data_IF_404479718310
#
_entry.id   IF_404479718310
#
_cell.length_a   1.000
_cell.length_b   1.000
_cell.length_c   1.000
_cell.angle_alpha   90.00
_cell.angle_beta   90.00
_cell.angle_gamma   90.00
#
_symmetry.space_group_name_H-M   'P 1'
#
loop_
_entity.id
_entity.type
_entity.pdbx_description
1 polymer ?
#
# COMPACT_ATOMS: atom_id res chain seq x y z
N UNK A 1 24.81 -38.31 27.48
CA UNK A 1 23.06 -37.94 26.80
C UNK A 1 22.95 -36.35 26.70
N UNK A 2 23.68 -36.21 24.91
CA UNK A 2 24.19 -34.67 25.02
C UNK A 2 23.63 -34.49 23.43
N UNK A 3 22.15 -34.59 23.43
CA UNK A 3 22.02 -34.39 21.96
C UNK A 3 20.28 -33.48 21.89
N UNK A 4 19.74 -33.13 22.43
CA UNK A 4 18.80 -32.79 22.69
C UNK A 4 17.75 -31.31 22.82
N UNK A 5 19.17 -30.44 22.96
CA UNK A 5 18.87 -28.86 23.51
C UNK A 5 18.99 -28.18 21.95
N UNK A 6 19.51 -28.33 21.11
CA UNK A 6 19.90 -27.38 20.33
C UNK A 6 18.90 -27.70 18.67
N UNK A 7 17.92 -28.11 19.20
CA UNK A 7 16.88 -28.26 17.66
C UNK A 7 15.53 -27.46 17.98
N UNK A 8 15.46 -26.61 18.69
CA UNK A 8 14.39 -25.27 19.95
C UNK A 8 14.85 -23.91 18.94
N UNK A 9 15.57 -23.66 18.61
CA UNK A 9 16.23 -22.54 18.29
C UNK A 9 15.81 -22.24 16.94
N UNK A 10 15.94 -23.62 15.76
CA UNK A 10 15.76 -23.13 14.51
C UNK A 10 14.48 -22.86 13.59
N UNK A 11 13.20 -23.58 14.52
CA UNK A 11 11.91 -23.49 14.35
C UNK A 11 10.98 -22.15 14.11
N UNK A 12 11.65 -21.48 14.62
CA UNK A 12 10.48 -20.07 14.60
C UNK A 12 10.61 -18.93 13.93
N UNK A 13 11.92 -19.24 12.78
CA UNK A 13 12.70 -18.16 12.35
C UNK A 13 11.67 -18.49 10.66
N UNK A 14 10.26 -18.90 10.77
CA UNK A 14 9.66 -19.00 9.08
C UNK A 14 8.59 -18.26 9.16
N UNK A 15 7.91 -17.49 10.11
CA UNK A 15 6.57 -16.77 10.10
C UNK A 15 6.67 -15.38 9.49
N UNK A 16 7.56 -14.98 8.73
CA UNK A 16 7.29 -13.17 8.27
C UNK A 16 8.13 -13.37 6.82
N UNK A 17 7.48 -14.29 6.00
CA UNK A 17 7.79 -13.77 4.69
C UNK A 17 6.68 -14.08 3.34
N UNK A 18 5.53 -13.46 3.86
CA UNK A 18 4.23 -13.47 3.05
C UNK A 18 4.22 -12.11 2.56
N UNK A 19 5.02 -10.92 2.08
CA UNK A 19 5.20 -9.52 1.51
C UNK A 19 4.08 -10.06 0.34
N UNK A 20 3.01 -9.83 0.76
CA UNK A 20 2.00 -9.92 -0.27
C UNK A 20 2.54 -9.78 -1.70
N UNK A 21 2.86 -10.36 -2.77
CA UNK A 21 3.03 -10.48 -3.95
C UNK A 21 1.52 -10.29 -4.81
N UNK A 22 0.86 -9.40 -4.57
CA UNK A 22 -0.72 -8.88 -5.33
C UNK A 22 0.77 -8.24 -6.52
N UNK A 23 0.64 -8.93 -7.61
CA UNK A 23 1.52 -8.71 -8.75
C UNK A 23 -0.13 -7.80 -9.25
N UNK A 24 0.23 -6.72 -9.25
CA UNK A 24 -0.62 -5.43 -8.95
C UNK A 24 0.06 -4.82 -10.17
N UNK A 25 -0.98 -5.08 -11.58
CA UNK A 25 -0.48 -4.67 -12.87
C UNK A 25 -0.50 -3.49 -13.13
N UNK A 26 0.22 -2.57 -12.50
CA UNK A 26 -0.21 -1.21 -12.55
C UNK A 26 1.32 -0.16 -12.41
N UNK A 27 2.22 -0.90 -11.92
CA UNK A 27 3.30 -0.72 -11.95
C UNK A 27 3.87 -0.20 -12.76
N UNK A 28 4.93 1.24 -13.28
CA UNK A 28 4.96 1.38 -14.02
C UNK A 28 3.86 1.64 -15.31
N UNK A 29 2.91 0.95 -15.47
CA UNK A 29 1.98 0.84 -16.65
C UNK A 29 1.73 2.52 -16.61
N UNK A 30 1.12 3.16 -17.79
CA UNK A 30 0.15 3.93 -17.61
C UNK A 30 -1.79 3.43 -17.46
N UNK A 31 -2.40 4.15 -16.53
CA UNK A 31 -3.88 4.49 -16.54
C UNK A 31 -4.80 4.35 -17.06
N UNK A 32 -5.46 3.50 -17.34
CA UNK A 32 -6.25 3.90 -18.19
C UNK A 32 -7.31 4.52 -18.19
N UNK A 33 -7.85 5.73 -18.88
CA UNK A 33 -9.30 7.00 -18.02
C UNK A 33 -10.61 6.18 -17.25
N UNK A 34 -10.10 6.11 -16.43
CA UNK A 34 -11.29 5.54 -15.95
C UNK A 34 -12.74 6.32 -14.99
N UNK A 35 -12.39 7.42 -15.18
CA UNK A 35 -13.04 8.93 -15.05
C UNK A 35 -13.61 8.95 -13.73
N UNK A 36 -13.07 8.79 -12.33
CA UNK A 36 -13.70 8.43 -11.39
C UNK A 36 -12.87 9.21 -9.98
N UNK A 37 -12.16 10.33 -10.44
CA UNK A 37 -11.59 11.06 -9.35
C UNK A 37 -11.63 10.53 -7.79
N UNK A 38 -10.77 9.94 -7.18
CA UNK A 38 -10.74 9.19 -6.22
C UNK A 38 -9.73 9.88 -4.98
N UNK A 39 -10.17 9.70 -4.00
CA UNK A 39 -9.56 10.22 -2.23
C UNK A 39 -9.46 9.43 -1.87
N UNK A 40 -8.08 9.50 -1.03
CA UNK A 40 -7.39 8.61 -0.80
C UNK A 40 -6.44 9.01 0.73
N UNK A 41 -6.02 8.05 1.75
CA UNK A 41 -5.25 8.27 2.83
C UNK A 41 -4.19 7.33 3.32
N UNK A 42 -2.88 7.79 3.42
CA UNK A 42 -1.86 6.89 3.39
C UNK A 42 -1.48 6.82 5.32
N UNK A 43 -2.53 6.97 6.09
CA UNK A 43 -1.86 6.98 7.47
C UNK A 43 -1.40 8.54 7.49
N UNK A 44 -0.83 9.27 6.70
CA UNK A 44 -0.06 10.61 6.91
C UNK A 44 -0.87 11.95 6.53
N UNK A 45 -1.07 11.57 5.54
CA UNK A 45 -1.80 12.82 4.58
C UNK A 45 -2.86 12.44 3.50
N UNK A 46 -3.87 12.97 3.01
CA UNK A 46 -5.06 12.82 2.22
C UNK A 46 -4.80 13.51 0.60
N UNK A 47 -4.79 12.88 -0.18
CA UNK A 47 -4.60 12.82 -1.60
C UNK A 47 -5.36 12.73 -2.02
N UNK A 48 -5.80 13.35 -3.62
CA UNK A 48 -6.74 13.32 -4.40
C UNK A 48 -5.98 13.00 -5.74
N UNK A 49 -6.51 11.17 -6.13
CA UNK A 49 -6.25 11.03 -7.05
C UNK A 49 -7.16 10.95 -8.35
N UNK A 50 -6.63 11.35 -9.74
CA UNK A 50 -7.64 11.39 -10.99
C UNK A 50 -8.65 9.97 -11.48
N UNK A 51 -8.19 8.89 -10.68
CA UNK A 51 -9.05 7.60 -11.06
C UNK A 51 -8.08 6.71 -9.62
N UNK A 52 -9.09 5.56 -9.21
CA UNK A 52 -8.10 4.64 -8.57
C UNK A 52 -6.89 3.91 -8.77
N UNK A 53 -6.73 3.95 -10.60
CA UNK A 53 -5.31 3.10 -11.07
C UNK A 53 -4.22 4.12 -10.78
N UNK A 54 -4.23 5.64 -11.42
CA UNK A 54 -3.12 6.65 -10.20
C UNK A 54 -2.85 6.35 -8.79
N UNK A 55 -3.90 6.04 -7.72
CA UNK A 55 -3.80 5.93 -6.44
C UNK A 55 -2.73 4.71 -6.80
N UNK A 56 -3.40 3.38 -6.98
CA UNK A 56 -2.74 2.15 -7.15
C UNK A 56 -1.53 1.99 -7.56
N UNK A 57 -1.08 2.80 -9.24
CA UNK A 57 0.11 3.23 -9.43
C UNK A 57 1.43 3.75 -8.16
N UNK A 58 1.05 4.82 -8.29
CA UNK A 58 1.35 5.22 -6.50
C UNK A 58 1.95 5.15 -5.17
N UNK A 59 0.94 3.85 -5.38
CA UNK A 59 1.28 3.04 -4.02
C UNK A 59 2.17 1.94 -4.66
N UNK A 60 2.53 1.19 -5.48
CA UNK A 60 3.36 0.90 -6.36
C UNK A 60 5.08 1.29 -6.38
N UNK A 61 4.53 2.45 -7.13
CA UNK A 61 6.15 3.20 -7.62
C UNK A 61 6.29 3.54 -6.37
N UNK A 62 6.05 4.14 -5.33
CA UNK A 62 6.80 4.90 -4.12
C UNK A 62 6.09 4.19 -2.70
N UNK A 63 5.93 3.12 -3.02
CA UNK A 63 5.81 2.46 -1.23
C UNK A 63 4.58 3.24 -0.63
N UNK A 64 3.68 4.37 -1.14
CA UNK A 64 2.87 5.03 -0.08
C UNK A 64 1.79 4.50 0.34
N UNK A 65 1.50 3.32 -0.05
CA UNK A 65 0.04 2.43 0.81
C UNK A 65 -1.19 3.77 0.94
N UNK A 66 -1.57 4.28 0.24
CA UNK A 66 -3.07 4.92 0.13
C UNK A 66 -4.05 3.81 0.08
N UNK A 67 -5.20 4.24 0.75
CA UNK A 67 -6.52 3.76 1.03
C UNK A 67 -7.42 4.79 0.28
N UNK A 68 -8.08 3.80 -0.39
CA UNK A 68 -9.58 4.78 -0.85
C UNK A 68 -10.04 5.19 0.47
N UNK A 69 -11.05 6.71 0.59
CA UNK A 69 -11.72 7.06 1.39
C UNK A 69 -12.56 7.71 0.49
N UNK A 70 -13.40 8.16 1.49
CA UNK A 70 -14.74 9.19 0.82
C UNK A 70 -14.00 10.66 0.28
N UNK A 71 -14.84 10.99 -0.60
CA UNK A 71 -13.96 12.30 -1.31
C UNK A 71 -14.13 13.40 -0.82
N UNK A 72 -15.57 13.52 0.90
CA UNK A 72 -15.30 14.32 1.66
C UNK A 72 -13.87 14.46 2.19
N UNK A 73 -13.97 13.48 2.44
CA UNK A 73 -12.53 13.68 3.43
C UNK A 73 -11.64 14.05 3.03
N UNK A 74 -11.30 14.07 1.61
CA UNK A 74 -10.18 14.94 0.94
C UNK A 74 -10.75 16.32 1.43
N UNK A 75 -11.72 16.95 0.88
CA UNK A 75 -12.44 18.52 0.72
C UNK A 75 -12.24 18.72 2.12
N UNK A 76 -12.49 18.08 3.02
CA UNK A 76 -12.74 18.37 4.39
C UNK A 76 -11.16 18.80 5.17
N UNK A 77 -10.51 17.63 5.19
CA UNK A 77 -9.20 17.45 5.41
C UNK A 77 -8.13 18.59 5.21
N UNK A 78 -7.62 19.54 6.84
CA UNK A 78 -6.38 20.12 6.50
C UNK A 78 -5.30 19.27 6.23
N UNK A 79 -5.10 18.10 6.59
CA UNK A 79 -3.87 17.34 6.46
C UNK A 79 -3.65 16.91 4.80
N UNK A 80 -3.23 17.57 3.97
CA UNK A 80 -2.95 17.73 2.46
C UNK A 80 -1.38 16.80 1.73
N UNK A 81 -1.41 15.89 0.89
CA UNK A 81 0.18 15.38 1.04
C UNK A 81 0.89 17.06 -0.11
N UNK A 82 1.39 16.76 0.31
CA UNK A 82 2.64 17.73 -0.94
C UNK A 82 3.81 16.74 -1.04
N UNK A 83 3.85 16.83 -2.50
CA UNK A 83 4.75 16.07 -3.21
C UNK A 83 5.96 16.97 -4.14
#
# INVERSE_FOLDING_TARGET
MKFAFGLLCFGLAIVFAQAAIGSYDYCGKPCTDSGSITCAYNQVCYNVFINPCEMKKRNCDFDDRFLQVGLASCLLSANKCRF
#
